data_IF_463668049670
#
_entry.id   IF_463668049670
#
_cell.length_a   1.000
_cell.length_b   1.000
_cell.length_c   1.000
_cell.angle_alpha   90.00
_cell.angle_beta   90.00
_cell.angle_gamma   90.00
#
_symmetry.space_group_name_H-M   'P 1'
#
loop_
_entity.id
_entity.type
_entity.pdbx_description
1 polymer ?
#
# COMPACT_ATOMS: atom_id res chain seq x y z
N UNK A 1 2.44 -17.81 4.95
CA UNK A 1 3.41 -17.01 3.74
C UNK A 1 2.17 -16.12 3.42
N UNK A 2 2.96 -14.96 3.55
CA UNK A 2 1.94 -13.48 3.28
C UNK A 2 2.35 -13.66 1.67
N UNK A 3 1.21 -14.23 0.78
CA UNK A 3 1.28 -13.81 -0.46
C UNK A 3 0.01 -13.03 -0.34
N UNK A 4 0.06 -11.61 -0.32
CA UNK A 4 -0.95 -10.79 -0.92
C UNK A 4 -1.12 -11.72 -2.58
N UNK A 5 -1.92 -12.10 -2.75
CA UNK A 5 -2.80 -12.47 -4.20
C UNK A 5 -3.09 -11.28 -4.85
N UNK A 6 -1.86 -10.52 -5.17
CA UNK A 6 -2.14 -9.26 -6.28
C UNK A 6 -1.98 -10.35 -7.66
N UNK A 7 -2.61 -9.98 -8.42
CA UNK A 7 -2.64 -10.02 -9.70
C UNK A 7 -1.62 -9.34 -10.70
N UNK A 8 -0.57 -10.49 -10.95
CA UNK A 8 0.56 -9.40 -11.77
C UNK A 8 0.40 -9.46 -12.97
N UNK A 9 0.27 -7.73 -13.07
CA UNK A 9 0.16 -7.32 -14.49
C UNK A 9 1.57 -7.70 -14.98
N UNK A 10 1.66 -7.69 -16.19
CA UNK A 10 3.47 -7.60 -16.51
C UNK A 10 4.11 -6.09 -16.19
N UNK A 11 3.32 -5.22 -16.39
CA UNK A 11 4.40 -4.13 -15.19
C UNK A 11 4.39 -4.18 -13.91
N UNK A 12 3.86 -4.84 -13.50
CA UNK A 12 4.16 -5.29 -12.35
C UNK A 12 5.10 -6.31 -11.71
N UNK A 13 5.07 -7.20 -13.30
CA UNK A 13 6.29 -8.18 -13.09
C UNK A 13 7.67 -7.45 -13.45
N UNK A 14 7.50 -6.62 -13.91
CA UNK A 14 9.33 -5.32 -14.13
C UNK A 14 9.24 -4.80 -13.36
N UNK A 15 8.42 -3.87 -12.74
CA UNK A 15 8.51 -3.51 -11.57
C UNK A 15 9.48 -4.08 -9.99
N UNK A 16 8.95 -5.31 -10.12
CA UNK A 16 9.71 -6.28 -9.02
C UNK A 16 10.49 -6.52 -9.76
N UNK A 17 11.36 -6.88 -11.02
CA UNK A 17 12.41 -6.95 -11.32
C UNK A 17 13.42 -5.47 -10.78
N UNK A 18 12.85 -4.45 -11.18
CA UNK A 18 13.94 -3.38 -11.09
C UNK A 18 14.27 -2.96 -9.75
N UNK A 19 13.10 -3.67 -8.35
CA UNK A 19 13.11 -3.54 -7.02
C UNK A 19 14.61 -4.75 -6.71
N UNK A 20 14.21 -5.76 -7.67
CA UNK A 20 15.30 -6.77 -7.04
C UNK A 20 16.81 -6.19 -7.53
N UNK A 21 16.48 -5.88 -8.92
CA UNK A 21 18.25 -5.32 -9.17
C UNK A 21 18.45 -4.33 -7.65
N UNK A 22 17.77 -3.11 -7.89
CA UNK A 22 18.38 -2.16 -6.73
C UNK A 22 18.68 -2.73 -5.60
N UNK A 23 17.82 -3.74 -4.97
CA UNK A 23 18.10 -4.46 -3.87
C UNK A 23 19.47 -5.19 -3.72
N UNK A 24 19.76 -5.91 -5.12
CA UNK A 24 21.01 -6.23 -5.56
C UNK A 24 22.20 -5.72 -5.30
N UNK A 25 22.06 -3.70 -6.06
CA UNK A 25 23.14 -3.19 -5.78
C UNK A 25 23.39 -2.32 -4.51
N UNK A 26 22.09 -2.37 -3.67
CA UNK A 26 22.44 -2.05 -2.37
C UNK A 26 23.19 -2.80 -1.40
N UNK A 27 23.07 -4.19 -1.66
CA UNK A 27 23.92 -5.15 -1.00
C UNK A 27 25.27 -4.95 -1.40
N UNK A 28 24.99 -5.20 -2.40
CA UNK A 28 27.07 -5.11 -3.12
C UNK A 28 27.37 -3.90 -3.03
N UNK A 29 26.99 -2.77 -2.49
CA UNK A 29 27.45 -1.64 -2.18
C UNK A 29 28.36 -1.75 -0.87
N UNK A 30 27.51 -2.95 0.50
CA UNK A 30 27.49 -3.17 1.72
C UNK A 30 28.41 -4.06 1.41
N UNK A 31 29.48 -4.72 0.51
CA UNK A 31 30.00 -5.39 0.45
C UNK A 31 29.65 -7.26 0.76
N UNK A 32 28.04 -7.09 1.01
CA UNK A 32 27.83 -8.74 1.02
C UNK A 32 27.46 -8.97 -0.54
N UNK A 33 27.73 -10.57 -0.08
CA UNK A 33 27.30 -11.51 -0.96
C UNK A 33 25.68 -12.45 -0.47
N UNK A 34 24.80 -12.57 -1.30
CA UNK A 34 23.45 -13.20 -1.16
C UNK A 34 23.54 -14.25 0.26
N UNK A 35 24.31 -14.78 -0.06
CA UNK A 35 24.61 -15.68 1.35
C UNK A 35 24.90 -15.10 2.70
N UNK A 36 25.86 -14.00 2.78
CA UNK A 36 25.87 -13.33 4.26
C UNK A 36 25.03 -12.63 4.36
N UNK A 37 24.05 -11.65 3.47
CA UNK A 37 22.71 -11.04 3.49
C UNK A 37 22.04 -11.77 4.39
N UNK A 38 21.50 -13.21 3.64
CA UNK A 38 20.43 -13.75 4.53
C UNK A 38 21.14 -14.22 5.79
N UNK A 39 22.98 -14.88 5.96
CA UNK A 39 22.85 -15.10 7.52
C UNK A 39 22.92 -13.92 8.70
N UNK A 40 22.97 -12.47 7.54
CA UNK A 40 22.82 -11.66 8.91
C UNK A 40 21.62 -11.06 8.77
N UNK A 41 20.74 -11.65 7.75
CA UNK A 41 18.84 -11.30 8.41
C UNK A 41 18.78 -12.60 8.92
N UNK A 42 19.84 -13.78 9.49
CA UNK A 42 18.97 -14.96 10.38
C UNK A 42 17.71 -15.67 9.37
N UNK A 43 17.92 -15.34 7.85
CA UNK A 43 17.03 -16.01 6.87
C UNK A 43 17.79 -17.70 6.95
N UNK A 44 16.57 -18.50 6.94
CA UNK A 44 16.93 -20.03 6.70
C UNK A 44 17.53 -20.23 5.75
N UNK A 45 16.66 -19.60 4.39
CA UNK A 45 17.21 -20.00 3.15
C UNK A 45 17.59 -19.24 2.50
N UNK A 46 19.03 -18.86 1.78
CA UNK A 46 19.55 -17.82 1.32
C UNK A 46 18.70 -17.72 -0.22
N UNK A 47 18.20 -18.94 -0.76
CA UNK A 47 17.82 -18.53 -1.98
C UNK A 47 16.34 -17.50 -1.88
N UNK A 48 15.78 -16.85 -0.80
CA UNK A 48 15.30 -15.98 -0.27
C UNK A 48 15.61 -14.60 -1.27
N UNK A 49 17.38 -14.74 -0.84
CA UNK A 49 17.49 -12.83 -1.92
C UNK A 49 17.68 -13.34 -2.87
N UNK A 50 18.01 -14.38 -3.44
CA UNK A 50 18.17 -14.42 -5.27
C UNK A 50 16.38 -14.43 -5.68
N UNK A 51 15.75 -14.39 -4.63
CA UNK A 51 14.09 -14.89 -5.55
C UNK A 51 13.64 -13.29 -5.10
N UNK A 52 14.22 -12.47 -4.37
CA UNK A 52 13.87 -11.18 -4.25
C UNK A 52 14.38 -10.21 -4.88
N UNK A 53 15.94 -10.66 -5.43
CA UNK A 53 16.63 -9.98 -6.36
C UNK A 53 16.12 -10.25 -7.52
N UNK A 54 15.62 -11.50 -8.02
CA UNK A 54 14.70 -11.31 -9.54
C UNK A 54 13.13 -11.14 -9.65
N UNK A 55 12.83 -10.50 -8.36
CA UNK A 55 11.44 -9.89 -8.14
C UNK A 55 10.60 -10.89 -8.06
N UNK A 56 10.96 -12.49 -7.83
CA UNK A 56 9.36 -13.49 -7.48
C UNK A 56 9.26 -13.24 -6.10
N UNK A 57 9.82 -12.60 -4.79
CA UNK A 57 9.45 -11.81 -3.63
C UNK A 57 9.74 -10.65 -3.09
N UNK A 58 8.86 -10.43 -2.27
CA UNK A 58 8.95 -9.01 -1.70
C UNK A 58 9.60 -8.78 -0.56
N UNK A 59 10.45 -7.53 0.05
CA UNK A 59 10.78 -7.31 1.54
C UNK A 59 9.89 -7.80 2.24
N UNK A 60 9.11 -8.26 3.10
CA UNK A 60 8.46 -8.23 3.86
C UNK A 60 8.53 -6.96 5.19
N UNK A 61 7.36 -6.50 5.26
CA UNK A 61 6.90 -5.28 5.74
C UNK A 61 7.67 -5.24 7.38
N UNK A 62 7.48 -6.17 7.74
CA UNK A 62 7.99 -6.59 9.51
C UNK A 62 9.30 -6.84 9.37
N UNK A 63 10.09 -6.90 8.39
CA UNK A 63 11.55 -7.11 7.98
C UNK A 63 12.63 -6.10 8.02
N UNK A 64 11.97 -4.90 7.28
CA UNK A 64 12.61 -3.58 6.65
C UNK A 64 13.47 -2.84 7.85
N UNK A 65 12.84 -3.03 9.00
CA UNK A 65 13.91 -2.40 10.07
C UNK A 65 15.25 -2.98 10.02
N UNK A 66 15.10 -4.47 9.59
CA UNK A 66 16.41 -5.66 9.72
C UNK A 66 16.99 -5.49 8.34
N UNK A 67 16.23 -5.19 7.38
CA UNK A 67 17.03 -4.61 6.15
C UNK A 67 17.62 -3.18 6.02
N UNK A 68 16.97 -2.66 6.75
CA UNK A 68 17.72 -1.05 6.60
C UNK A 68 18.67 -1.27 7.09
N UNK A 69 18.65 -2.13 8.54
CA UNK A 69 20.26 -1.99 9.45
C UNK A 69 21.02 -2.72 8.52
N UNK A 70 21.37 -3.66 7.67
CA UNK A 70 21.98 -4.43 7.35
C UNK A 70 22.62 -3.63 5.91
N UNK A 71 21.60 -2.67 5.23
CA UNK A 71 22.42 -2.43 4.15
C UNK A 71 22.92 -1.08 4.55
N UNK A 72 22.66 -0.28 6.06
CA UNK A 72 23.40 0.71 6.47
C UNK A 72 22.60 2.20 6.12
N UNK A 73 21.17 2.05 5.76
CA UNK A 73 20.67 2.85 5.57
C UNK A 73 19.28 2.82 6.29
N UNK A 74 18.58 4.41 6.50
CA UNK A 74 17.25 4.79 7.20
C UNK A 74 16.41 3.88 6.54
N UNK A 75 15.32 3.15 7.75
CA UNK A 75 14.17 2.15 7.35
C UNK A 75 13.30 3.11 6.45
N UNK A 76 13.17 4.47 6.66
CA UNK A 76 12.88 5.53 5.94
C UNK A 76 12.95 5.68 4.65
N UNK A 77 14.36 5.59 4.50
CA UNK A 77 14.65 5.77 3.01
C UNK A 77 14.52 4.37 2.23
N UNK A 78 14.94 3.91 2.82
CA UNK A 78 14.32 2.24 2.30
C UNK A 78 12.81 1.67 1.98
N UNK A 79 12.19 2.48 2.69
CA UNK A 79 10.81 2.45 2.30
C UNK A 79 10.18 3.18 1.26
N UNK A 80 10.56 4.48 1.14
CA UNK A 80 10.63 5.35 -0.16
C UNK A 80 11.08 4.77 -1.52
N UNK A 81 12.42 4.15 -1.06
CA UNK A 81 12.75 3.62 -2.31
C UNK A 81 12.32 2.31 -2.69
N UNK A 82 11.76 1.22 -2.22
CA UNK A 82 10.88 0.56 -2.79
C UNK A 82 9.57 0.64 -3.02
N UNK A 83 8.89 1.44 -2.77
CA UNK A 83 7.63 1.77 -2.73
C UNK A 83 7.31 2.13 -4.12
N UNK A 84 8.03 3.56 -5.13
CA UNK A 84 7.62 2.94 -6.10
C UNK A 84 7.34 1.87 -6.96
N UNK A 85 8.17 1.02 -6.59
CA UNK A 85 8.34 -0.40 -7.07
C UNK A 85 6.59 -1.45 -6.85
N UNK A 86 6.63 -1.06 -5.42
CA UNK A 86 5.92 -2.35 -5.09
C UNK A 86 4.06 -2.20 -5.14
N UNK A 87 4.24 -0.45 -4.99
CA UNK A 87 2.93 -0.13 -5.47
C UNK A 87 3.17 1.77 -6.18
N UNK A 88 3.43 1.78 -7.43
CA UNK A 88 3.49 2.91 -7.93
C UNK A 88 2.15 3.97 -7.63
N UNK A 89 1.32 3.13 -7.82
CA UNK A 89 0.06 3.85 -7.58
C UNK A 89 -0.38 5.07 -6.62
N UNK A 90 -0.14 4.05 -5.04
CA UNK A 90 0.35 4.64 -3.44
C UNK A 90 1.59 5.87 -3.66
N UNK A 91 2.47 5.23 -4.35
CA UNK A 91 3.66 6.60 -4.44
C UNK A 91 3.40 7.66 -5.02
N UNK A 92 2.78 7.44 -6.05
CA UNK A 92 2.32 8.55 -6.99
C UNK A 92 1.61 9.75 -6.47
N UNK A 93 0.05 8.91 -5.38
CA UNK A 93 -0.91 9.54 -4.72
C UNK A 93 0.01 10.24 -4.05
N UNK A 94 0.62 9.48 -2.69
CA UNK A 94 1.26 10.18 -1.31
C UNK A 94 2.74 11.20 -1.98
N UNK A 95 3.10 10.57 -2.62
CA UNK A 95 4.55 11.65 -2.92
C UNK A 95 4.27 12.16 -4.91
N UNK A 96 3.32 13.41 -4.69
CA UNK A 96 3.29 13.90 -5.89
C UNK A 96 4.53 14.82 -6.24
N UNK A 97 5.00 15.16 -7.80
CA UNK A 97 6.14 15.44 -7.64
C UNK A 97 6.66 17.47 -7.51
N UNK A 98 5.15 17.40 -7.39
CA UNK A 98 4.64 18.99 -7.43
C UNK A 98 3.11 18.76 -6.85
N UNK A 99 2.61 19.80 -5.73
CA UNK A 99 1.30 19.47 -5.41
C UNK A 99 -0.17 19.82 -6.42
N UNK A 100 -0.35 18.68 -6.81
CA UNK A 100 -1.68 18.81 -7.32
C UNK A 100 -2.54 19.41 -6.51
N UNK A 101 -2.25 20.96 -6.83
CA UNK A 101 -3.38 22.26 -5.75
C UNK A 101 -4.41 21.97 -6.59
N UNK A 102 -4.73 21.16 -7.31
CA UNK A 102 -6.13 21.35 -7.94
C UNK A 102 -7.10 19.83 -7.96
N UNK A 103 -7.66 19.53 -6.99
CA UNK A 103 -9.20 19.32 -6.36
C UNK A 103 -9.77 19.50 -5.36
N UNK A 104 -10.26 20.87 -4.99
CA UNK A 104 -10.37 20.90 -4.08
C UNK A 104 -12.31 20.52 -4.34
N UNK A 105 -12.89 19.64 -3.71
CA UNK A 105 -13.91 18.81 -4.16
C UNK A 105 -15.16 20.24 -5.04
N UNK A 106 -15.32 20.57 -6.00
CA UNK A 106 -16.84 21.30 -6.31
C UNK A 106 -17.58 21.30 -5.26
N UNK A 107 -17.54 22.55 -4.26
CA UNK A 107 -18.32 22.23 -3.25
C UNK A 107 -19.69 22.05 -3.03
N UNK A 108 -20.09 21.21 -2.68
CA UNK A 108 -21.65 20.67 -2.88
C UNK A 108 -21.73 19.37 -1.45
N UNK A 109 -20.89 18.54 -1.34
CA UNK A 109 -20.81 17.13 -0.49
C UNK A 109 -19.96 17.49 0.53
N UNK A 110 -20.99 17.50 1.72
CA UNK A 110 -19.74 17.64 3.26
C UNK A 110 -18.39 17.04 3.32
N UNK A 111 -17.63 17.12 3.97
CA UNK A 111 -16.10 17.02 3.96
C UNK A 111 -16.20 15.67 4.33
N UNK A 112 -15.48 14.47 3.54
CA UNK A 112 -15.44 13.50 4.29
C UNK A 112 -14.60 13.17 5.96
N UNK A 113 -15.76 12.78 7.09
CA UNK A 113 -15.05 12.74 8.23
C UNK A 113 -13.84 12.13 8.34
N UNK A 114 -12.61 12.54 9.10
CA UNK A 114 -11.71 11.98 9.39
C UNK A 114 -11.40 10.25 9.55
N UNK A 115 -10.66 9.82 8.86
CA UNK A 115 -10.26 8.17 8.71
C UNK A 115 -10.07 8.15 10.47
N UNK A 116 -10.86 7.32 11.30
CA UNK A 116 -10.14 6.63 12.53
C UNK A 116 -8.74 6.31 12.49
N UNK A 117 -8.16 6.63 14.00
CA UNK A 117 -6.80 6.09 14.07
C UNK A 117 -7.04 4.93 14.53
N UNK A 118 -6.04 3.91 14.05
CA UNK A 118 -5.78 2.63 14.51
C UNK A 118 -5.07 2.78 15.31
N UNK A 119 -5.38 2.15 16.56
CA UNK A 119 -4.01 2.25 17.68
C UNK A 119 -3.42 1.00 17.81
N UNK A 120 -3.36 0.14 17.22
CA UNK A 120 -2.57 -1.46 16.67
C UNK A 120 -3.12 -2.23 16.06
N UNK A 121 -2.46 -2.64 15.24
CA UNK A 121 -2.39 -3.82 13.72
C UNK A 121 -1.94 -4.88 14.17
N UNK A 122 -1.76 -5.75 15.58
CA UNK A 122 -0.70 -6.70 15.97
C UNK A 122 -1.13 -8.33 15.27
N UNK A 123 -2.13 -8.27 14.85
CA UNK A 123 -2.83 -9.73 14.46
C UNK A 123 -3.98 -9.51 13.15
N UNK A 124 -4.08 -10.86 12.70
CA UNK A 124 -5.19 -10.91 11.84
C UNK A 124 -6.33 -10.22 11.92
N UNK A 125 -6.89 -10.09 13.19
CA UNK A 125 -8.78 -10.13 13.15
C UNK A 125 -8.23 -8.43 13.66
N UNK A 126 -7.02 -7.51 14.12
CA UNK A 126 -6.78 -6.38 13.92
C UNK A 126 -6.82 -5.81 12.47
N UNK A 127 -6.17 -6.34 11.41
CA UNK A 127 -5.74 -5.78 10.17
C UNK A 127 -7.36 -6.10 9.65
N UNK A 128 -8.34 -7.27 9.93
CA UNK A 128 -9.83 -7.20 9.02
C UNK A 128 -10.62 -6.33 9.40
N UNK A 129 -10.83 -5.91 11.41
CA UNK A 129 -11.01 -5.08 11.95
C UNK A 129 -10.72 -3.26 10.77
N UNK A 130 -9.47 -3.55 10.88
CA UNK A 130 -9.00 -1.99 10.40
C UNK A 130 -9.98 -1.85 9.02
N UNK A 131 -9.74 -3.00 7.89
CA UNK A 131 -10.44 -3.20 6.63
C UNK A 131 -11.50 -2.80 6.46
N UNK A 132 -12.53 -3.22 7.64
CA UNK A 132 -13.49 -3.17 7.57
C UNK A 132 -14.30 -1.85 8.30
N UNK A 133 -13.55 -1.49 9.45
CA UNK A 133 -13.54 0.34 9.55
C UNK A 133 -13.08 1.42 8.04
N UNK A 134 -12.10 1.46 7.64
CA UNK A 134 -12.22 2.09 6.25
C UNK A 134 -13.13 1.46 5.23
N UNK A 135 -13.40 0.28 5.09
CA UNK A 135 -14.43 -0.18 4.13
C UNK A 135 -15.97 0.34 5.13
N UNK A 136 -16.72 0.38 6.13
CA UNK A 136 -17.64 1.57 6.67
C UNK A 136 -17.82 3.09 6.60
N UNK A 137 -16.15 3.34 5.93
CA UNK A 137 -15.95 4.48 6.53
C UNK A 137 -16.37 5.38 4.77
N UNK A 138 -15.66 4.38 3.83
CA UNK A 138 -16.12 4.54 2.44
C UNK A 138 -17.52 3.86 2.33
N UNK A 139 -18.36 3.06 2.91
CA UNK A 139 -19.59 3.10 2.87
C UNK A 139 -20.74 4.22 2.91
N UNK A 140 -20.37 5.12 4.55
CA UNK A 140 -21.13 6.37 5.32
C UNK A 140 -20.42 7.04 3.82
N UNK A 141 -19.53 7.40 3.04
CA UNK A 141 -19.49 8.09 2.23
C UNK A 141 -19.96 7.88 1.01
N UNK A 142 -20.26 7.23 0.58
CA UNK A 142 -20.95 6.39 -0.82
C UNK A 142 -22.64 6.88 -0.30
N UNK A 143 -23.32 6.60 0.85
CA UNK A 143 -24.46 6.67 1.34
C UNK A 143 -24.87 8.30 1.61
N UNK A 144 -23.76 8.84 2.09
CA UNK A 144 -23.78 10.56 2.08
C UNK A 144 -23.70 10.92 0.81
N UNK A 145 -23.77 10.65 -0.19
CA UNK A 145 -23.79 10.87 -1.61
C UNK A 145 -24.75 10.32 -2.66
N UNK A 146 -25.93 9.52 -1.65
CA UNK A 146 -26.67 8.92 -2.11
C UNK A 146 -26.57 7.57 -3.52
N UNK A 147 -25.44 7.33 -3.23
CA UNK A 147 -25.05 6.21 -3.85
C UNK A 147 -25.36 4.91 -3.90
N UNK A 148 -25.88 3.89 -4.25
CA UNK A 148 -25.85 2.52 -4.40
C UNK A 148 -24.35 1.82 -4.72
N UNK A 149 -24.27 0.37 -3.90
CA UNK A 149 -22.95 0.10 -4.37
C UNK A 149 -22.76 -0.60 -5.73
N UNK A 150 -24.28 -0.74 -6.65
CA UNK A 150 -24.30 -0.70 -7.83
C UNK A 150 -23.80 0.52 -8.66
N UNK A 151 -24.46 2.04 -8.34
CA UNK A 151 -23.87 2.64 -8.52
C UNK A 151 -22.61 3.37 -8.44
N UNK A 152 -22.03 3.04 -7.51
CA UNK A 152 -20.62 3.10 -7.19
C UNK A 152 -19.49 2.13 -8.31
N UNK A 153 -20.23 0.75 -8.35
CA UNK A 153 -19.42 0.05 -9.40
C UNK A 153 -19.58 0.39 -10.71
N UNK A 154 -20.36 1.36 -11.30
CA UNK A 154 -20.59 1.93 -12.44
C UNK A 154 -19.80 2.36 -12.66
N UNK A 155 -19.59 3.87 -11.67
CA UNK A 155 -18.48 5.03 -11.73
C UNK A 155 -17.51 4.37 -12.07
N UNK A 156 -17.27 3.28 -11.16
CA UNK A 156 -15.68 2.71 -11.68
C UNK A 156 -15.24 2.15 -12.48
N UNK A 157 -16.39 1.64 -13.51
CA UNK A 157 -16.29 0.95 -14.26
C UNK A 157 -16.10 -0.98 -14.03
N UNK A 158 -16.08 -0.93 -12.77
CA UNK A 158 -16.56 -2.74 -11.99
C UNK A 158 -17.23 -3.19 -12.83
N UNK A 159 -17.43 -4.24 -13.44
CA UNK A 159 -18.18 -5.10 -13.85
C UNK A 159 -19.41 -5.60 -12.95
N UNK A 160 -18.95 -5.82 -11.46
CA UNK A 160 -18.99 -6.39 -10.40
C UNK A 160 -19.20 -5.83 -9.14
N UNK A 161 -20.84 -5.28 -9.02
CA UNK A 161 -20.93 -4.48 -8.14
C UNK A 161 -20.71 -5.26 -6.54
N UNK A 162 -20.93 -6.75 -6.29
CA UNK A 162 -20.20 -7.49 -5.13
C UNK A 162 -18.96 -6.64 -4.72
N UNK A 163 -17.78 -6.48 -5.51
CA UNK A 163 -16.29 -6.19 -5.25
C UNK A 163 -16.35 -4.78 -4.37
N UNK A 164 -17.46 -4.01 -4.60
CA UNK A 164 -17.60 -2.73 -4.43
C UNK A 164 -18.13 -3.72 -2.61
N UNK A 165 -19.32 -3.87 -2.63
CA UNK A 165 -19.40 -4.45 -1.08
C UNK A 165 -18.55 -5.66 -0.14
N UNK A 166 -17.48 -5.93 -0.89
CA UNK A 166 -16.64 -6.87 -0.31
C UNK A 166 -15.22 -6.03 0.58
N UNK A 167 -14.67 -4.66 -0.09
CA UNK A 167 -13.82 -3.66 -0.13
C UNK A 167 -14.86 -3.10 1.35
N UNK A 168 -16.03 -3.01 1.29
CA UNK A 168 -16.91 -1.66 2.10
C UNK A 168 -17.23 -2.69 3.54
N UNK A 169 -16.63 -4.94 3.83
CA UNK A 169 -17.10 -5.31 4.57
C UNK A 169 -15.61 -5.64 5.08
N UNK A 170 -14.69 -5.01 4.43
CA UNK A 170 -13.03 -5.21 5.00
C UNK A 170 -12.95 -6.59 4.59
N UNK A 171 -13.98 -7.57 3.49
CA UNK A 171 -13.46 -9.05 3.16
C UNK A 171 -12.55 -8.89 2.20
N UNK A 172 -12.21 -7.89 1.03
CA UNK A 172 -11.53 -7.74 -0.12
C UNK A 172 -10.35 -6.45 0.31
N UNK A 173 -9.43 -6.41 -0.35
CA UNK A 173 -8.69 -4.71 -0.52
C UNK A 173 -9.31 -4.14 -1.67
N UNK A 174 -8.93 -2.41 -1.37
CA UNK A 174 -9.29 -1.91 -2.65
C UNK A 174 -8.34 -2.23 -3.77
N UNK A 175 -9.03 -2.41 -4.93
CA UNK A 175 -8.02 -3.22 -5.76
C UNK A 175 -6.75 -2.00 -6.69
N UNK A 176 -5.87 -2.69 -6.79
CA UNK A 176 -4.39 -1.43 -7.33
C UNK A 176 -5.06 -0.62 -8.98
N UNK A 177 -5.23 0.74 -8.94
CA UNK A 177 -5.24 1.77 -9.75
C UNK A 177 -6.55 1.60 -9.43
N UNK A 178 -7.48 1.41 -8.58
CA UNK A 178 -8.98 1.75 -8.79
C UNK A 178 -8.75 3.09 -7.55
N UNK A 179 -7.59 3.43 -6.72
CA UNK A 179 -7.05 4.54 -5.58
C UNK A 179 -7.91 5.56 -6.46
N UNK A 180 -7.43 6.23 -7.35
CA UNK A 180 -7.76 7.56 -7.69
C UNK A 180 -9.26 7.49 -8.26
N UNK A 181 -9.75 6.22 -9.21
CA UNK A 181 -11.22 6.26 -9.63
C UNK A 181 -12.35 6.70 -7.57
N UNK A 182 -11.67 5.50 -6.79
CA UNK A 182 -12.79 5.88 -5.84
C UNK A 182 -12.55 7.11 -5.41
N UNK A 183 -11.30 7.86 -5.01
CA UNK A 183 -11.25 8.63 -4.25
C UNK A 183 -12.45 9.69 -5.24
N UNK A 184 -12.54 9.84 -6.53
CA UNK A 184 -13.08 11.00 -7.05
C UNK A 184 -14.35 10.31 -7.34
N UNK A 185 -15.18 9.31 -7.58
CA UNK A 185 -16.02 9.05 -7.13
C UNK A 185 -16.84 9.16 -6.06
N UNK A 186 -15.95 9.20 -4.81
CA UNK A 186 -16.59 9.34 -3.48
C UNK A 186 -16.32 10.73 -2.70
N UNK A 187 -15.65 11.60 -3.96
CA UNK A 187 -15.59 13.24 -3.40
C UNK A 187 -14.28 13.34 -2.39
N UNK A 188 -13.63 12.50 -2.05
CA UNK A 188 -12.50 11.99 -1.46
C UNK A 188 -10.80 12.48 -2.19
N UNK A 189 -10.07 13.62 -1.09
CA UNK A 189 -9.00 14.07 -2.26
C UNK A 189 -8.15 12.38 -2.39
N UNK A 190 -7.74 12.21 -3.86
CA UNK A 190 -6.92 10.62 -3.93
C UNK A 190 -5.99 10.72 -3.14
N UNK A 191 -5.18 11.63 -2.54
CA UNK A 191 -3.74 11.57 -1.77
C UNK A 191 -4.35 11.18 -0.17
N UNK A 192 -5.55 11.86 -0.16
CA UNK A 192 -6.28 11.39 1.64
C UNK A 192 -6.30 9.90 1.46
N UNK A 193 -7.05 9.10 0.29
CA UNK A 193 -7.83 8.21 0.18
C UNK A 193 -6.06 7.05 -0.12
N UNK A 194 -4.95 7.31 -0.70
CA UNK A 194 -4.15 6.38 -0.69
C UNK A 194 -2.87 6.48 0.59
N UNK A 195 -3.34 7.62 1.24
CA UNK A 195 -2.95 7.29 3.04
C UNK A 195 -3.73 6.75 3.98
N UNK A 196 -4.71 6.43 3.46
CA UNK A 196 -5.74 5.55 4.48
C UNK A 196 -5.79 4.44 4.18
N UNK A 197 -5.62 4.13 3.10
CA UNK A 197 -5.31 2.57 2.55
C UNK A 197 -4.22 2.11 3.01
N UNK A 198 -3.37 2.75 2.90
CA UNK A 198 -1.25 2.80 3.44
C UNK A 198 -1.61 2.29 4.87
N UNK A 199 -1.98 3.13 5.75
CA UNK A 199 -2.56 2.76 7.24
C UNK A 199 -2.89 1.25 7.33
N UNK A 200 -4.17 1.00 6.59
CA UNK A 200 -4.44 -0.21 6.89
C UNK A 200 -4.03 -1.32 6.28
N UNK A 201 -3.74 -1.36 5.16
CA UNK A 201 -2.99 -2.29 4.38
C UNK A 201 -1.69 -2.63 4.44
N UNK A 202 -0.50 -1.99 5.40
CA UNK A 202 0.50 -2.20 5.73
C UNK A 202 0.66 -0.92 6.48
N UNK A 203 0.39 -1.15 8.05
CA UNK A 203 0.32 0.06 8.96
C UNK A 203 2.04 0.01 9.46
N UNK A 204 2.95 -1.16 9.33
CA UNK A 204 3.92 -0.99 9.60
C UNK A 204 5.21 -0.30 8.34
N UNK A 205 5.00 0.01 7.33
CA UNK A 205 5.05 1.22 6.32
C UNK A 205 4.95 2.17 6.49
N UNK A 206 3.31 2.26 6.72
CA UNK A 206 2.35 3.92 7.35
C UNK A 206 3.52 4.60 8.18
N UNK A 207 3.96 3.89 9.34
CA UNK A 207 4.47 4.54 10.56
C UNK A 207 5.93 4.87 10.62
N UNK A 208 6.47 3.87 9.69
CA UNK A 208 8.13 4.39 9.00
C UNK A 208 7.87 5.34 7.67
N UNK A 209 6.86 5.58 7.32
CA UNK A 209 6.37 7.00 6.31
C UNK A 209 6.66 8.24 7.08
N UNK A 210 5.30 7.74 7.98
CA UNK A 210 4.59 9.26 8.41
C UNK A 210 4.55 9.24 9.80
N UNK A 211 6.19 9.13 10.75
CA UNK A 211 6.02 8.37 12.09
C UNK A 211 5.32 9.89 13.12
N UNK A 212 5.47 11.46 12.84
CA UNK A 212 4.29 12.31 13.35
C UNK A 212 3.17 12.25 13.29
N UNK A 213 2.95 11.15 13.07
CA UNK A 213 0.97 10.60 12.85
C UNK A 213 0.45 9.46 13.58
N UNK A 214 1.49 8.83 14.64
CA UNK A 214 1.35 8.16 16.21
C UNK A 214 0.69 8.39 16.81
#
# INVERSE_FOLDING_TARGET
MYASSQRITDDTAELRRQAGNWHKEQRERVGLTQREMATALAIKKWTFISQLETGACRVPSTRYEDWARILEMPVRDLALSLMPFYDPESYNLLFPGEPDADVEPEHKAPAPKPMPRNEEITDRKAEHRARKELGTWLADRRKLLKMTQVDLAAKLGIPEPIRVSLVENGHDRMPLGYTKAWAWALKISPHYLARALLRVNDPLIFDVIFPDEI
#
